data_IF_636210571263
#
_entry.id   IF_636210571263
#
_cell.length_a   1.000
_cell.length_b   1.000
_cell.length_c   1.000
_cell.angle_alpha   90.00
_cell.angle_beta   90.00
_cell.angle_gamma   90.00
#
_symmetry.space_group_name_H-M   'P 1'
#
loop_
_entity.id
_entity.type
_entity.pdbx_description
1 polymer ?
#
# COMPACT_ATOMS: atom_id res chain seq x y z
N UNK A 1 -6.45 -6.11 24.69
CA UNK A 1 -6.57 -7.42 24.25
C UNK A 1 -7.47 -8.68 24.16
N UNK A 2 -7.92 -8.65 22.94
CA UNK A 2 -8.60 -9.77 22.61
C UNK A 2 -7.79 -10.96 22.82
N UNK A 3 -8.54 -11.99 23.37
CA UNK A 3 -7.61 -13.40 24.01
C UNK A 3 -7.69 -14.28 22.75
N UNK A 4 -6.34 -14.28 21.77
CA UNK A 4 -6.13 -15.01 20.67
C UNK A 4 -6.38 -16.31 21.20
N UNK A 5 -6.43 -17.38 21.89
CA UNK A 5 -6.64 -18.07 22.65
C UNK A 5 -8.50 -18.44 22.30
N UNK A 6 -9.50 -17.99 22.50
CA UNK A 6 -10.59 -18.57 22.20
C UNK A 6 -10.64 -18.27 20.88
N UNK A 7 -9.94 -17.55 20.11
CA UNK A 7 -10.01 -17.49 18.33
C UNK A 7 -9.40 -18.38 17.87
N UNK A 8 -8.41 -19.10 18.44
CA UNK A 8 -7.44 -20.47 18.22
C UNK A 8 -8.89 -21.61 18.29
N UNK A 9 -9.38 -21.42 19.64
CA UNK A 9 -10.22 -22.55 19.91
C UNK A 9 -11.32 -22.22 18.65
N UNK A 10 -12.26 -21.11 18.83
CA UNK A 10 -13.34 -21.52 17.22
C UNK A 10 -12.97 -22.24 16.47
N UNK A 11 -11.70 -22.02 15.88
CA UNK A 11 -11.19 -22.16 14.59
C UNK A 11 -11.16 -23.48 14.60
N UNK A 12 -10.45 -24.72 15.90
CA UNK A 12 -10.32 -25.68 16.34
C UNK A 12 -11.76 -26.59 15.78
N UNK A 13 -13.08 -25.88 16.66
CA UNK A 13 -14.35 -26.51 16.47
C UNK A 13 -14.98 -25.87 14.92
N UNK A 14 -14.29 -25.42 13.92
CA UNK A 14 -14.80 -25.42 12.63
C UNK A 14 -14.01 -26.20 11.96
N UNK A 15 -12.50 -26.37 12.23
CA UNK A 15 -11.79 -27.63 11.52
C UNK A 15 -12.21 -29.29 11.60
N UNK A 16 -12.77 -29.36 13.15
CA UNK A 16 -13.13 -30.92 13.70
C UNK A 16 -14.49 -30.84 13.01
N UNK A 17 -15.00 -30.01 12.45
CA UNK A 17 -16.61 -30.01 12.09
C UNK A 17 -17.74 -29.94 13.53
N UNK A 18 -17.40 -29.99 14.34
CA UNK A 18 -18.24 -29.39 15.37
C UNK A 18 -19.33 -28.16 15.07
N UNK A 19 -18.70 -26.85 14.42
CA UNK A 19 -19.12 -26.25 14.20
C UNK A 19 -19.72 -26.02 12.21
N UNK A 20 -20.71 -26.06 12.34
CA UNK A 20 -21.20 -25.76 10.53
C UNK A 20 -20.44 -24.34 9.71
N UNK A 21 -20.26 -23.33 10.60
CA UNK A 21 -19.69 -22.56 9.98
C UNK A 21 -18.98 -21.64 11.22
N UNK A 22 -17.60 -21.24 10.68
CA UNK A 22 -17.12 -19.96 11.53
C UNK A 22 -18.01 -18.91 11.86
N UNK A 23 -18.83 -18.48 10.99
CA UNK A 23 -20.00 -17.00 10.71
C UNK A 23 -20.54 -16.98 12.07
N UNK A 24 -21.33 -18.52 12.90
CA UNK A 24 -22.68 -18.33 13.03
C UNK A 24 -23.03 -18.19 14.63
N UNK A 25 -21.94 -18.19 15.50
CA UNK A 25 -22.62 -18.13 17.18
C UNK A 25 -21.42 -16.69 17.74
N UNK A 26 -20.06 -16.90 17.25
CA UNK A 26 -19.12 -15.89 17.94
C UNK A 26 -18.71 -14.91 17.22
N UNK A 27 -19.08 -14.85 15.90
CA UNK A 27 -18.64 -13.88 14.70
C UNK A 27 -18.81 -12.15 14.84
N UNK A 28 -19.98 -12.46 15.97
CA UNK A 28 -19.95 -10.85 15.97
C UNK A 28 -18.94 -9.89 16.95
N UNK A 29 -18.27 -10.43 17.62
CA UNK A 29 -17.39 -10.23 18.40
C UNK A 29 -15.81 -9.97 17.52
N UNK A 30 -15.52 -10.64 16.82
CA UNK A 30 -14.26 -10.91 15.77
C UNK A 30 -14.45 -9.78 14.72
N UNK A 31 -15.23 -9.52 13.89
CA UNK A 31 -15.65 -8.91 12.83
C UNK A 31 -15.80 -7.89 12.76
N UNK A 32 -15.95 -6.89 14.09
CA UNK A 32 -16.32 -5.56 14.01
C UNK A 32 -16.14 -4.79 13.37
N UNK A 33 -14.72 -4.19 13.20
CA UNK A 33 -14.55 -3.40 11.83
C UNK A 33 -13.36 -3.73 11.25
N UNK A 34 -13.21 -3.43 10.15
CA UNK A 34 -12.55 -4.15 8.90
C UNK A 34 -10.90 -4.43 8.97
N UNK A 35 -10.32 -3.76 9.93
CA UNK A 35 -9.01 -3.79 9.82
C UNK A 35 -8.48 -4.50 11.14
N UNK A 36 -9.62 -4.87 12.23
CA UNK A 36 -9.32 -6.10 13.18
C UNK A 36 -9.88 -7.31 12.74
N UNK A 37 -10.92 -7.24 11.88
CA UNK A 37 -11.30 -8.14 10.97
C UNK A 37 -9.74 -8.60 10.03
N UNK A 38 -9.03 -8.35 9.32
CA UNK A 38 -7.77 -8.68 8.46
C UNK A 38 -7.05 -9.12 9.40
N UNK A 39 -6.42 -8.33 10.73
CA UNK A 39 -5.96 -9.14 11.85
C UNK A 39 -6.21 -10.42 12.39
N UNK A 40 -7.49 -10.13 12.47
CA UNK A 40 -7.94 -11.69 13.47
C UNK A 40 -7.89 -12.82 12.14
N UNK A 41 -8.35 -12.51 10.93
CA UNK A 41 -7.94 -13.93 9.82
C UNK A 41 -6.58 -14.05 9.41
N UNK A 42 -5.77 -12.53 9.52
CA UNK A 42 -3.96 -13.20 9.69
C UNK A 42 -3.73 -14.14 10.76
N UNK A 43 -4.23 -14.13 11.97
CA UNK A 43 -3.86 -14.57 12.93
C UNK A 43 -4.20 -16.07 12.79
N UNK A 44 -5.58 -16.18 12.49
CA UNK A 44 -6.17 -17.50 12.50
C UNK A 44 -5.89 -18.03 10.88
N UNK A 45 -5.00 -17.61 10.34
CA UNK A 45 -4.45 -18.05 8.97
C UNK A 45 -2.90 -18.58 9.43
N UNK A 46 -2.10 -18.08 10.06
CA UNK A 46 -0.39 -18.34 10.92
C UNK A 46 -1.10 -19.60 11.70
N UNK A 47 -1.97 -19.15 12.67
CA UNK A 47 -1.94 -20.88 13.64
C UNK A 47 -2.69 -22.13 12.38
N UNK A 48 -3.62 -21.61 11.56
CA UNK A 48 -3.68 -22.56 11.02
C UNK A 48 -2.58 -23.29 9.93
N UNK A 49 -1.91 -23.04 8.94
CA UNK A 49 -0.95 -22.81 8.70
C UNK A 49 0.41 -23.53 9.78
N UNK A 50 0.77 -23.38 10.79
CA UNK A 50 1.55 -23.61 11.64
C UNK A 50 1.28 -24.75 12.74
N UNK A 51 0.14 -25.43 12.74
CA UNK A 51 -0.91 -26.72 13.35
C UNK A 51 -1.17 -27.44 12.78
N UNK A 52 -1.78 -27.22 11.70
CA UNK A 52 -2.54 -28.36 10.50
C UNK A 52 -1.62 -28.18 9.41
N UNK A 53 -0.65 -27.23 8.53
CA UNK A 53 -0.37 -27.60 7.52
C UNK A 53 1.07 -28.72 7.04
N UNK A 54 1.74 -28.86 8.56
CA UNK A 54 2.69 -29.80 8.60
C UNK A 54 3.98 -29.04 7.94
N UNK A 55 4.10 -27.70 7.36
CA UNK A 55 4.52 -27.61 6.33
C UNK A 55 6.02 -26.73 7.45
N UNK A 56 7.15 -26.64 7.45
CA UNK A 56 8.28 -25.46 8.08
C UNK A 56 8.31 -24.35 7.42
N UNK A 57 8.91 -23.33 8.10
CA UNK A 57 8.64 -22.06 7.24
C UNK A 57 9.65 -22.11 5.93
N UNK A 58 10.64 -22.74 5.72
CA UNK A 58 11.39 -22.81 5.07
C UNK A 58 10.63 -23.20 3.55
N UNK A 59 9.92 -24.42 3.40
CA UNK A 59 9.30 -25.05 2.85
C UNK A 59 7.59 -23.90 2.31
N UNK A 60 7.44 -23.05 3.44
CA UNK A 60 5.99 -22.85 2.86
C UNK A 60 5.95 -21.59 1.61
N UNK A 61 7.26 -21.09 1.58
CA UNK A 61 7.18 -20.10 -0.05
C UNK A 61 6.81 -21.21 -1.63
N UNK A 62 7.14 -22.57 -1.50
CA UNK A 62 6.97 -23.41 -2.53
C UNK A 62 5.79 -24.37 -1.89
N UNK A 63 5.62 -24.06 -1.36
CA UNK A 63 4.82 -25.25 -0.65
C UNK A 63 3.17 -25.02 0.02
N UNK A 64 2.80 -23.73 -0.28
CA UNK A 64 1.88 -23.06 0.24
C UNK A 64 0.95 -22.82 -1.17
N UNK A 65 0.12 -23.70 -1.31
CA UNK A 65 -0.85 -23.33 -2.72
C UNK A 65 -2.66 -22.99 -2.54
N UNK A 66 -3.11 -23.31 -3.47
CA UNK A 66 -4.66 -22.68 -2.77
C UNK A 66 -5.14 -23.64 -2.72
N UNK A 67 -4.97 -25.11 -3.43
CA UNK A 67 -5.52 -26.58 -2.77
C UNK A 67 -5.17 -26.41 -1.06
N UNK A 68 -4.15 -25.98 -1.08
CA UNK A 68 -3.88 -26.32 0.61
C UNK A 68 -4.47 -25.61 1.24
N UNK A 69 -4.72 -23.67 1.02
CA UNK A 69 -5.43 -22.98 1.92
C UNK A 69 -6.74 -23.23 2.15
N UNK A 70 -7.12 -24.13 0.69
CA UNK A 70 -9.16 -25.19 0.55
C UNK A 70 -8.94 -25.95 1.74
N UNK A 71 -8.14 -27.13 1.76
CA UNK A 71 -7.91 -28.30 3.12
C UNK A 71 -7.99 -27.84 3.72
N UNK A 72 -7.05 -26.22 4.16
CA UNK A 72 -7.36 -25.58 5.45
C UNK A 72 -8.47 -25.36 5.93
N UNK A 73 -9.20 -24.63 5.04
CA UNK A 73 -11.09 -24.00 5.05
C UNK A 73 -10.55 -22.69 5.17
N UNK A 74 -9.45 -22.12 4.80
CA UNK A 74 -9.15 -20.97 4.67
C UNK A 74 -9.80 -19.71 3.66
N UNK A 75 -9.96 -20.32 2.68
CA UNK A 75 -10.58 -19.58 1.39
C UNK A 75 -11.59 -18.74 1.53
N UNK A 76 -12.81 -18.97 2.27
CA UNK A 76 -13.85 -18.45 3.31
C UNK A 76 -13.46 -17.15 4.04
N UNK A 77 -12.48 -17.08 4.90
CA UNK A 77 -11.76 -16.43 5.35
C UNK A 77 -11.11 -14.94 4.67
N UNK A 78 -10.20 -15.70 3.95
CA UNK A 78 -9.23 -15.10 2.96
C UNK A 78 -10.23 -13.88 1.95
N UNK A 79 -11.56 -14.37 1.73
CA UNK A 79 -12.16 -13.84 0.65
C UNK A 79 -12.35 -12.47 1.99
N UNK A 80 -12.57 -12.12 3.07
CA UNK A 80 -12.48 -11.05 3.73
C UNK A 80 -11.34 -10.20 3.56
N UNK A 81 -10.31 -10.42 3.00
CA UNK A 81 -9.36 -9.22 3.01
C UNK A 81 -9.53 -8.51 2.09
N UNK A 82 -8.74 -7.58 1.78
CA UNK A 82 -8.80 -6.55 1.22
C UNK A 82 -7.30 -6.54 0.00
N UNK A 83 -7.99 -7.28 -0.77
CA UNK A 83 -6.10 -7.53 -2.03
C UNK A 83 -6.06 -6.01 -2.83
N UNK A 84 -4.91 -5.16 -2.78
CA UNK A 84 -4.28 -4.86 -3.91
C UNK A 84 -4.38 -5.50 -4.75
N UNK A 85 -4.64 -4.56 -6.09
CA UNK A 85 -5.17 -4.79 -7.55
C UNK A 85 -3.57 -5.49 -8.09
N UNK A 86 -2.34 -4.62 -7.48
CA UNK A 86 -1.26 -4.79 -8.29
C UNK A 86 -0.41 -6.30 -7.89
N UNK A 87 -0.79 -6.87 -6.67
CA UNK A 87 -1.06 -7.73 -6.15
C UNK A 87 -1.17 -9.42 -6.59
N UNK A 88 -2.18 -8.77 -7.89
CA UNK A 88 -3.12 -10.26 -8.17
C UNK A 88 -2.54 -11.57 -8.54
N UNK A 89 -1.00 -11.09 -9.23
CA UNK A 89 -0.16 -12.41 -9.81
C UNK A 89 0.94 -13.07 -8.90
N UNK A 90 0.52 -11.96 -7.72
CA UNK A 90 1.83 -12.30 -6.72
C UNK A 90 1.11 -13.00 -5.02
N UNK A 91 -0.52 -13.26 -5.38
CA UNK A 91 -1.32 -13.25 -4.23
C UNK A 91 -0.68 -13.98 -2.92
N UNK A 92 -0.15 -15.21 -3.42
CA UNK A 92 0.17 -16.16 -2.06
C UNK A 92 1.81 -15.39 -1.47
N UNK A 93 2.51 -14.91 -2.29
CA UNK A 93 4.05 -14.31 -1.81
C UNK A 93 3.22 -12.69 -1.14
N UNK A 94 2.14 -12.20 -1.28
CA UNK A 94 1.90 -11.15 -0.33
C UNK A 94 0.96 -11.65 0.83
N UNK A 95 0.45 -12.92 0.59
CA UNK A 95 -0.16 -13.70 2.07
C UNK A 95 0.98 -13.92 2.67
N UNK A 96 1.74 -14.06 2.07
CA UNK A 96 3.14 -14.96 2.84
C UNK A 96 3.52 -14.13 4.00
N UNK A 97 4.08 -12.34 3.11
CA UNK A 97 4.39 -11.50 4.12
C UNK A 97 2.87 -11.03 4.80
N UNK A 98 1.91 -10.92 4.54
CA UNK A 98 0.99 -11.07 5.79
C UNK A 98 1.05 -11.47 6.78
N UNK A 99 1.18 -13.11 6.99
CA UNK A 99 1.54 -13.86 7.90
C UNK A 99 2.75 -13.75 8.77
N UNK A 100 3.88 -13.61 7.56
CA UNK A 100 5.35 -13.48 8.01
C UNK A 100 5.56 -12.65 7.33
N UNK A 101 5.91 -11.16 8.26
CA UNK A 101 6.16 -10.14 7.44
C UNK A 101 8.46 -10.49 7.18
N UNK A 102 8.81 -10.84 8.73
CA UNK A 102 9.95 -10.62 8.85
C UNK A 102 10.76 -12.15 8.37
N UNK A 103 10.34 -13.08 7.21
CA UNK A 103 10.48 -14.09 6.97
C UNK A 103 10.49 -14.32 5.65
N UNK A 104 9.54 -13.91 4.82
CA UNK A 104 8.46 -13.57 3.51
C UNK A 104 8.78 -11.53 3.38
N UNK A 105 9.49 -11.09 3.07
CA UNK A 105 9.39 -9.77 2.91
C UNK A 105 9.15 -10.03 1.61
N UNK A 106 8.25 -8.84 1.10
CA UNK A 106 6.93 -8.70 0.01
C UNK A 106 7.66 -7.13 -0.58
N UNK A 107 8.03 -7.02 -2.03
CA UNK A 107 8.22 -5.57 -2.43
C UNK A 107 7.37 -4.90 -2.92
N UNK A 108 5.90 -4.68 -2.48
CA UNK A 108 4.77 -4.12 -2.51
C UNK A 108 5.01 -2.99 -3.61
N UNK A 109 6.47 -1.62 -3.51
CA UNK A 109 6.72 -1.00 -4.35
C UNK A 109 7.15 -1.20 -5.78
N UNK A 110 7.80 -2.21 -5.95
CA UNK A 110 7.72 -2.82 -7.30
C UNK A 110 6.80 -3.50 -7.83
N UNK A 111 5.81 -4.15 -7.37
CA UNK A 111 4.13 -4.88 -7.28
C UNK A 111 3.49 -3.18 -7.80
N UNK A 112 3.77 -1.87 -7.11
CA UNK A 112 2.95 -0.51 -7.69
C UNK A 112 3.71 -0.21 -9.07
N UNK A 113 4.97 -0.01 -9.00
CA UNK A 113 5.23 0.02 -10.08
C UNK A 113 5.32 0.02 -11.41
N UNK A 114 5.37 -1.56 -11.76
CA UNK A 114 4.89 -2.51 -12.42
C UNK A 114 3.22 -2.17 -13.01
N UNK A 115 2.80 -2.47 -12.19
CA UNK A 115 0.90 -2.15 -12.07
C UNK A 115 1.22 -0.34 -12.83
N UNK A 116 1.84 0.61 -12.13
CA UNK A 116 1.71 1.89 -12.96
C UNK A 116 2.06 1.86 -14.05
N UNK A 117 3.21 1.41 -14.65
CA UNK A 117 4.05 1.27 -15.74
C UNK A 117 3.09 0.95 -17.13
N UNK A 118 2.16 -0.31 -16.62
CA UNK A 118 1.18 -0.81 -17.42
C UNK A 118 -0.22 0.02 -17.51
N UNK A 119 -0.36 0.78 -16.86
CA UNK A 119 -1.58 1.70 -17.01
C UNK A 119 -0.80 3.38 -17.61
N UNK A 120 0.30 3.01 -17.77
CA UNK A 120 0.99 4.31 -18.58
C UNK A 120 1.07 3.97 -20.31
N UNK A 121 0.94 2.58 -20.16
CA UNK A 121 1.26 2.19 -21.83
C UNK A 121 -0.09 2.01 -22.33
N UNK A 122 -1.15 1.58 -21.64
CA UNK A 122 -2.69 1.73 -22.09
C UNK A 122 -3.26 2.95 -21.74
N UNK A 123 -2.67 3.55 -23.01
CA UNK A 123 -3.36 5.06 -23.65
C UNK A 123 -4.70 5.44 -22.89
N UNK A 124 -5.73 4.46 -23.18
CA UNK A 124 -7.19 4.44 -22.65
C UNK A 124 -7.74 4.07 -21.43
N UNK A 125 -6.82 3.97 -20.11
CA UNK A 125 -7.66 3.40 -19.35
C UNK A 125 -7.35 4.62 -17.84
N UNK A 126 -7.97 4.89 -17.30
CA UNK A 126 -8.17 5.76 -16.37
C UNK A 126 -7.74 5.18 -15.01
N UNK A 127 -7.33 5.56 -13.92
CA UNK A 127 -6.80 4.95 -13.02
C UNK A 127 -8.60 4.22 -12.53
N UNK A 128 -8.00 3.32 -11.65
CA UNK A 128 -9.24 2.98 -11.23
C UNK A 128 -9.71 4.10 -9.86
N UNK A 129 -11.40 4.30 -10.06
CA UNK A 129 -11.63 5.28 -9.08
C UNK A 129 -11.26 5.26 -7.75
N UNK A 130 -10.65 4.38 -7.19
CA UNK A 130 -10.82 3.86 -5.84
C UNK A 130 -9.35 3.26 -5.95
N UNK A 131 -8.26 3.42 -6.59
CA UNK A 131 -7.17 2.90 -6.01
C UNK A 131 -6.02 3.79 -5.56
N UNK A 132 -6.40 4.90 -5.54
CA UNK A 132 -5.43 6.06 -5.10
C UNK A 132 -6.02 6.91 -3.74
N UNK A 133 -7.72 6.45 -3.31
CA UNK A 133 -8.61 7.00 -2.19
C UNK A 133 -8.67 5.89 -1.29
N UNK A 134 -8.70 4.46 -1.36
CA UNK A 134 -8.59 3.94 -0.21
C UNK A 134 -6.98 3.46 0.44
N UNK A 135 -7.25 2.70 1.28
CA UNK A 135 -5.86 2.45 2.45
C UNK A 135 -4.84 2.02 1.42
N UNK A 136 -3.64 2.68 1.78
CA UNK A 136 -2.17 2.84 1.08
C UNK A 136 -2.18 3.73 -0.02
N UNK A 137 -3.33 4.49 -0.66
CA UNK A 137 -3.45 5.48 -1.70
C UNK A 137 -2.61 6.52 -1.84
N UNK A 138 -1.76 7.34 -0.45
CA UNK A 138 -1.09 8.45 -0.65
C UNK A 138 0.34 7.66 -0.52
N UNK A 139 0.49 6.61 -0.25
CA UNK A 139 1.80 5.47 0.26
C UNK A 139 1.94 5.17 -1.21
N UNK A 140 0.79 4.62 -2.33
CA UNK A 140 1.20 4.20 -3.84
C UNK A 140 1.29 5.35 -4.73
N UNK A 141 0.64 6.40 -4.76
CA UNK A 141 1.08 7.86 -5.47
C UNK A 141 2.36 8.56 -4.85
N UNK A 142 3.22 8.08 -3.70
CA UNK A 142 4.90 8.52 -3.52
C UNK A 142 5.74 7.38 -4.04
N UNK A 143 4.73 6.39 -4.25
CA UNK A 143 5.86 5.26 -4.94
C UNK A 143 5.78 5.44 -6.62
N UNK A 144 4.75 5.70 -6.97
CA UNK A 144 4.75 5.83 -8.59
C UNK A 144 5.59 7.02 -8.44
N UNK A 145 5.48 8.42 -8.00
CA UNK A 145 6.70 9.52 -8.11
C UNK A 145 8.05 9.01 -7.70
N UNK A 146 8.41 8.18 -6.73
CA UNK A 146 9.62 7.88 -6.87
C UNK A 146 10.24 7.08 -8.10
N UNK A 147 9.19 6.13 -8.18
CA UNK A 147 9.66 5.72 -9.82
C UNK A 147 9.96 6.27 -11.00
N UNK A 148 9.12 7.39 -11.28
CA UNK A 148 9.14 8.28 -12.20
C UNK A 148 10.57 9.41 -11.89
N UNK A 149 11.18 9.60 -10.63
CA UNK A 149 12.02 10.72 -10.31
C UNK A 149 13.37 9.68 -10.86
N UNK A 150 13.00 8.02 -10.66
CA UNK A 150 14.49 7.57 -10.57
C UNK A 150 14.43 7.06 -12.33
N UNK A 151 13.43 6.76 -12.97
CA UNK A 151 13.62 5.99 -14.46
C UNK A 151 13.44 7.51 -15.70
N UNK A 152 12.56 8.58 -15.26
CA UNK A 152 12.43 9.52 -16.39
C UNK A 152 13.42 10.83 -16.26
N UNK A 153 12.99 11.30 -14.55
CA UNK A 153 14.07 12.44 -14.41
C UNK A 153 15.55 12.73 -14.30
N UNK A 154 16.12 13.33 -15.14
CA UNK A 154 17.53 13.66 -14.54
C UNK A 154 17.52 14.98 -14.15
N UNK A 155 18.73 14.73 -12.96
CA UNK A 155 18.89 15.57 -11.51
C UNK A 155 20.34 15.66 -11.60
N UNK A 156 20.95 16.48 -11.04
CA UNK A 156 22.48 16.22 -10.28
C UNK A 156 22.64 16.48 -8.60
N UNK A 157 21.42 16.96 -8.33
CA UNK A 157 21.76 16.77 -7.15
C UNK A 157 20.38 17.13 -6.56
N UNK A 158 19.82 16.51 -5.31
CA UNK A 158 18.68 16.89 -4.53
C UNK A 158 18.15 18.35 -4.52
N UNK A 159 19.18 19.29 -4.30
CA UNK A 159 18.80 20.55 -4.06
C UNK A 159 17.94 21.09 -5.45
N UNK A 160 18.54 20.06 -6.60
CA UNK A 160 18.04 21.01 -7.96
C UNK A 160 16.49 19.78 -8.26
N UNK A 161 16.22 18.93 -7.69
CA UNK A 161 14.81 18.13 -7.26
C UNK A 161 13.96 19.02 -6.46
N UNK A 162 14.53 19.71 -5.40
CA UNK A 162 13.37 20.47 -4.45
C UNK A 162 13.34 21.49 -5.32
N UNK A 163 14.18 22.42 -5.94
CA UNK A 163 14.36 23.57 -6.75
C UNK A 163 12.79 23.46 -8.07
N UNK A 164 13.07 22.00 -8.76
CA UNK A 164 12.12 21.93 -9.80
C UNK A 164 10.44 21.69 -9.36
N UNK A 165 10.41 21.02 -7.77
CA UNK A 165 9.28 20.77 -7.30
C UNK A 165 8.30 22.05 -7.00
N UNK A 166 9.57 23.06 -6.62
CA UNK A 166 8.82 24.69 -6.09
C UNK A 166 8.29 25.46 -7.92
N UNK A 167 8.97 24.80 -8.67
CA UNK A 167 8.43 25.58 -9.66
C UNK A 167 7.22 24.82 -10.74
N UNK A 168 6.29 25.84 -11.51
CA UNK A 168 5.59 25.06 -12.21
C UNK A 168 5.43 24.46 -12.97
N UNK A 169 7.23 24.39 -13.61
CA UNK A 169 7.45 23.67 -15.07
C UNK A 169 7.15 22.01 -14.80
N UNK A 170 7.10 21.57 -13.31
CA UNK A 170 7.08 20.24 -12.77
C UNK A 170 5.74 19.94 -13.09
N UNK A 171 4.30 20.95 -13.14
CA UNK A 171 2.76 20.45 -13.55
C UNK A 171 2.93 19.89 -14.77
N UNK A 172 3.46 20.67 -15.77
CA UNK A 172 3.52 19.67 -17.32
C UNK A 172 3.86 18.12 -17.15
N UNK A 173 5.78 18.43 -16.31
CA UNK A 173 5.92 16.67 -15.92
C UNK A 173 4.44 15.69 -15.21
N UNK A 174 4.27 16.25 -14.21
CA UNK A 174 3.37 15.57 -13.25
C UNK A 174 1.99 15.06 -14.33
N UNK A 175 1.48 16.27 -14.97
CA UNK A 175 0.69 16.20 -16.14
C UNK A 175 0.59 14.64 -17.11
N UNK A 176 2.01 14.63 -18.05
CA UNK A 176 2.42 13.96 -18.82
C UNK A 176 2.25 12.69 -18.15
N UNK A 177 2.44 12.33 -16.68
CA UNK A 177 2.37 10.83 -16.28
C UNK A 177 1.04 10.73 -14.95
N UNK A 178 0.07 11.71 -15.87
CA UNK A 178 -0.98 11.34 -14.82
C UNK A 178 -0.67 11.38 -13.28
N UNK A 179 0.21 12.21 -12.49
CA UNK A 179 0.09 12.15 -11.03
C UNK A 179 0.07 13.82 -10.73
N UNK A 180 -0.49 14.69 -11.56
CA UNK A 180 -0.91 15.94 -11.41
C UNK A 180 -1.66 15.99 -10.12
N UNK A 181 -3.29 15.46 -10.93
CA UNK A 181 -4.41 15.45 -10.04
C UNK A 181 -4.06 14.89 -8.69
N UNK A 182 -3.42 13.46 -8.57
CA UNK A 182 -2.99 12.72 -7.79
C UNK A 182 -2.28 13.42 -6.59
N UNK A 183 -1.52 14.44 -6.86
CA UNK A 183 -0.53 15.23 -6.16
C UNK A 183 -1.31 16.06 -5.59
N UNK A 184 -2.23 16.76 -5.77
CA UNK A 184 -3.49 17.67 -5.41
C UNK A 184 -4.46 17.23 -4.69
N UNK A 185 -4.59 16.09 -4.66
CA UNK A 185 -5.57 15.27 -4.10
C UNK A 185 -5.24 14.98 -2.35
N UNK A 186 -3.53 14.36 -2.42
CA UNK A 186 -2.80 14.02 -1.19
C UNK A 186 -2.07 15.11 -0.68
N UNK A 187 -2.00 16.08 -1.27
CA UNK A 187 -0.81 16.94 -0.97
C UNK A 187 -0.96 18.41 -1.15
N UNK A 188 -1.02 19.29 -0.32
CA UNK A 188 -1.06 20.82 -0.84
C UNK A 188 -0.25 21.36 -1.83
N UNK A 189 1.55 20.76 -1.66
CA UNK A 189 2.40 21.68 -2.51
C UNK A 189 3.10 20.46 -3.49
N UNK A 190 3.57 20.45 -4.29
CA UNK A 190 4.33 19.57 -5.05
C UNK A 190 5.29 19.48 -4.29
N UNK A 191 6.43 20.26 -3.92
CA UNK A 191 7.68 19.82 -2.58
C UNK A 191 6.85 19.09 -1.67
N UNK A 192 5.86 18.97 -1.51
CA UNK A 192 5.51 18.10 0.53
C UNK A 192 5.41 16.89 -0.66
N UNK A 193 4.95 16.59 -1.86
CA UNK A 193 5.10 15.43 -2.48
C UNK A 193 6.18 14.66 -2.84
N UNK A 194 7.03 15.49 -3.47
CA UNK A 194 8.28 15.41 -3.41
C UNK A 194 9.02 14.57 -2.56
N UNK A 195 8.78 15.33 -0.90
CA UNK A 195 9.43 15.24 0.04
C UNK A 195 9.01 13.80 0.88
N UNK A 196 7.88 13.25 0.85
CA UNK A 196 7.33 12.41 1.42
C UNK A 196 7.42 11.17 -0.24
N UNK A 197 7.84 11.35 -1.21
CA UNK A 197 8.36 10.52 -1.91
C UNK A 197 9.68 9.86 -2.06
N UNK A 198 10.72 10.59 -1.18
CA UNK A 198 11.85 10.27 -1.45
C UNK A 198 12.12 9.55 -0.56
N UNK A 199 13.54 8.63 -0.54
CA UNK A 199 13.53 7.89 0.19
C UNK A 199 14.26 8.81 1.67
N UNK A 200 14.60 8.04 2.88
CA UNK A 200 14.79 8.98 3.93
C UNK A 200 16.40 8.88 3.81
N UNK A 201 17.30 8.94 3.57
CA UNK A 201 18.68 9.04 3.11
C UNK A 201 18.75 10.31 2.26
N UNK A 202 17.43 10.24 1.43
CA UNK A 202 17.53 11.64 -0.18
C UNK A 202 16.65 12.73 0.64
N UNK A 203 16.16 12.37 1.73
CA UNK A 203 15.20 14.01 2.12
C UNK A 203 16.30 14.89 2.80
N UNK A 204 15.49 16.05 3.07
CA UNK A 204 16.10 17.02 3.21
C UNK A 204 15.23 18.43 3.91
N UNK A 205 15.36 18.57 5.34
CA UNK A 205 14.34 19.13 5.77
C UNK A 205 14.46 20.55 5.81
N UNK A 206 15.74 20.82 5.66
CA UNK A 206 15.96 22.25 5.64
C UNK A 206 15.27 22.78 3.42
N UNK A 207 15.88 21.99 3.05
CA UNK A 207 15.12 22.43 1.43
C UNK A 207 13.51 22.64 1.51
N UNK A 208 13.28 21.80 2.16
CA UNK A 208 11.68 20.98 1.84
C UNK A 208 10.75 22.62 2.84
N UNK A 209 11.53 22.84 3.84
CA UNK A 209 10.59 24.44 4.39
C UNK A 209 11.14 25.63 4.08
N UNK A 210 12.44 25.58 3.21
CA UNK A 210 12.98 26.43 2.56
C UNK A 210 11.82 26.97 1.16
N UNK A 211 11.51 25.74 0.49
CA UNK A 211 10.80 25.82 -0.94
C UNK A 211 9.47 26.04 -0.45
N UNK A 212 9.20 25.04 0.60
CA UNK A 212 7.61 25.31 1.12
C UNK A 212 7.33 27.05 1.40
N UNK A 213 8.28 27.77 2.45
CA UNK A 213 8.34 28.94 2.62
C UNK A 213 8.35 30.37 1.69
N UNK A 214 9.50 29.78 0.13
CA UNK A 214 9.35 30.69 -0.74
C UNK A 214 8.47 30.90 -1.62
N UNK A 215 7.76 29.17 -1.58
CA UNK A 215 6.34 29.08 -2.55
C UNK A 215 5.30 29.80 -1.93
N UNK A 216 4.91 29.65 -0.48
CA UNK A 216 3.78 30.83 0.19
C UNK A 216 4.18 32.17 -0.02
N UNK A 217 5.60 32.50 0.22
CA UNK A 217 5.84 34.21 0.56
C UNK A 217 6.01 34.80 -1.27
N UNK A 218 6.27 34.08 -2.08
CA UNK A 218 5.68 34.38 -3.93
C UNK A 218 4.46 34.46 -4.08
N UNK A 219 3.49 33.90 -3.33
CA UNK A 219 1.83 33.90 -3.34
C UNK A 219 1.68 35.39 -2.90
N UNK A 220 1.81 35.51 -1.36
CA UNK A 220 1.52 36.26 -0.90
C UNK A 220 2.02 37.80 -1.63
N UNK A 221 3.22 37.58 -2.09
CA UNK A 221 3.55 39.11 -2.42
C UNK A 221 2.89 39.45 -4.02
N UNK A 222 2.42 38.22 -4.66
CA UNK A 222 1.62 38.76 -5.54
C UNK A 222 0.36 39.03 -5.77
N UNK A 223 -0.13 38.60 -4.16
CA UNK A 223 -1.26 39.04 -3.98
C UNK A 223 -1.43 40.50 -3.51
N UNK A 224 -0.37 40.59 -2.63
CA UNK A 224 -0.28 42.29 -2.34
C UNK A 224 -0.15 43.35 -3.60
N UNK A 225 0.68 42.74 -4.77
CA UNK A 225 0.95 43.42 -6.12
C UNK A 225 -0.61 43.78 -7.05
N UNK A 226 -1.13 42.46 -6.85
CA UNK A 226 -2.64 42.86 -7.29
C UNK A 226 -3.77 43.25 -6.65
N UNK A 227 -3.30 43.53 -5.02
CA UNK A 227 -4.35 44.50 -4.56
C UNK A 227 -3.81 45.78 -4.38
N UNK A 228 -3.11 45.82 -5.31
CA UNK A 228 -2.48 47.75 -5.13
C UNK A 228 -2.73 48.10 -6.90
#
# INVERSE_FOLDING_TARGET
MQDKKLLHYAFDEYIIGKASSFNKQESYFYFRNKKETEENVFEICRYAIRTYSGLKMDELKDGLTEERLEALRLTKLLKKISYPPEVKDKKLAYLLNCFYPEIYPFDFAECVAKYYEKLLESKHQNFPDIYFDRQAGRERVCICLNHLIRTRLSYESIDQLYELFSKKKIHTFLKKYKLYTLCYHHFTLSVDFLHESLADSQKNEFLHHYYLFESEFKKEVRKREAES
#
